data_IF_897297235008
#
_entry.id   IF_897297235008
#
_cell.length_a   1.000
_cell.length_b   1.000
_cell.length_c   1.000
_cell.angle_alpha   90.00
_cell.angle_beta   90.00
_cell.angle_gamma   90.00
#
_symmetry.space_group_name_H-M   'P 1'
#
loop_
_entity.id
_entity.type
_entity.pdbx_description
1 polymer ?
#
# COMPACT_ATOMS: atom_id res chain seq x y z
N UNK A 1 -3.91 4.04 31.46
CA UNK A 1 -2.79 3.50 31.23
C UNK A 1 -2.84 3.08 29.30
N UNK A 2 -1.82 3.63 29.30
CA UNK A 2 -2.04 3.24 27.37
C UNK A 2 -1.70 2.04 27.13
N UNK A 3 -2.51 1.15 26.33
CA UNK A 3 -2.13 0.08 25.82
C UNK A 3 -1.32 -0.50 25.16
N UNK A 4 0.04 -0.72 25.12
CA UNK A 4 1.33 -0.86 24.03
C UNK A 4 0.78 -2.62 23.97
N UNK A 5 0.35 -2.80 22.72
CA UNK A 5 0.44 -3.65 21.77
C UNK A 5 1.48 -4.16 21.34
N UNK A 6 1.93 -5.24 21.78
CA UNK A 6 2.69 -6.32 21.26
C UNK A 6 2.29 -7.20 20.26
N UNK A 7 3.01 -7.00 19.15
CA UNK A 7 2.36 -7.71 17.91
C UNK A 7 3.07 -9.13 18.25
N UNK A 8 2.56 -10.07 17.36
CA UNK A 8 2.57 -11.65 17.55
C UNK A 8 3.78 -12.22 16.71
N UNK A 9 4.42 -11.84 16.84
CA UNK A 9 6.00 -12.27 15.90
C UNK A 9 6.51 -13.99 15.70
N UNK A 10 5.34 -15.09 16.03
CA UNK A 10 5.54 -16.13 15.88
C UNK A 10 5.32 -16.60 14.07
N UNK A 11 6.31 -17.59 13.94
CA UNK A 11 6.23 -18.25 12.21
C UNK A 11 4.90 -18.94 12.21
N UNK A 12 4.24 -19.00 11.12
CA UNK A 12 3.22 -19.66 11.15
C UNK A 12 3.60 -20.75 10.97
N UNK A 13 2.79 -21.32 11.63
CA UNK A 13 2.84 -23.09 11.50
C UNK A 13 2.72 -23.60 9.97
N UNK A 14 2.81 -23.00 9.03
CA UNK A 14 1.72 -23.96 7.66
C UNK A 14 2.93 -23.26 6.63
N UNK A 15 3.23 -23.91 5.73
CA UNK A 15 4.24 -23.50 4.37
C UNK A 15 2.89 -22.54 3.72
N UNK A 16 4.07 -21.78 2.63
CA UNK A 16 3.35 -21.36 1.34
C UNK A 16 2.46 -21.73 0.70
N UNK A 17 3.20 -23.14 0.45
CA UNK A 17 2.47 -24.22 -0.56
C UNK A 17 1.27 -24.69 0.22
N UNK A 18 1.27 -24.97 1.37
CA UNK A 18 0.37 -25.40 2.04
C UNK A 18 -0.89 -24.30 1.55
N UNK A 19 -0.99 -22.74 1.83
CA UNK A 19 -1.84 -21.87 1.66
C UNK A 19 -2.51 -22.13 0.60
N UNK A 20 -1.27 -21.78 -0.58
CA UNK A 20 -1.70 -22.36 -1.92
C UNK A 20 -2.80 -23.20 -2.02
N UNK A 21 -2.37 -24.59 -1.80
CA UNK A 21 -3.08 -25.46 -2.12
C UNK A 21 -4.56 -25.32 -1.38
N UNK A 22 -4.47 -25.36 0.07
CA UNK A 22 -5.76 -25.00 0.76
C UNK A 22 -6.79 -23.71 0.28
N UNK A 23 -6.34 -22.27 -0.36
CA UNK A 23 -6.96 -21.88 -1.10
C UNK A 23 -7.85 -22.79 -2.58
N UNK A 24 -6.85 -23.35 -3.14
CA UNK A 24 -7.15 -23.70 -4.39
C UNK A 24 -8.08 -24.98 -4.04
N UNK A 25 -8.15 -26.00 -3.04
CA UNK A 25 -9.47 -27.25 -3.05
C UNK A 25 -10.52 -26.07 -2.60
N UNK A 26 -10.33 -25.06 -1.62
CA UNK A 26 -11.62 -24.29 -1.48
C UNK A 26 -12.51 -23.60 -2.69
N UNK A 27 -11.58 -22.81 -3.65
CA UNK A 27 -11.90 -22.49 -5.16
C UNK A 27 -12.47 -23.53 -6.01
N UNK A 28 -12.02 -24.39 -6.29
CA UNK A 28 -11.78 -25.44 -7.41
C UNK A 28 -13.12 -26.75 -6.62
N UNK A 29 -12.72 -27.58 -5.72
CA UNK A 29 -13.23 -28.39 -4.84
C UNK A 29 -14.47 -28.05 -4.13
N UNK A 30 -14.76 -26.97 -4.03
CA UNK A 30 -15.23 -26.19 -3.11
C UNK A 30 -15.70 -26.65 -1.72
N UNK A 31 -14.61 -26.82 -1.00
CA UNK A 31 -14.08 -27.14 0.52
C UNK A 31 -14.67 -26.00 1.53
N UNK A 32 -15.17 -26.35 2.69
CA UNK A 32 -15.34 -25.24 3.16
C UNK A 32 -13.82 -25.26 4.39
N UNK A 33 -14.36 -23.66 4.64
CA UNK A 33 -12.97 -23.04 4.85
C UNK A 33 -12.63 -23.99 6.49
N UNK A 34 -13.08 -24.36 7.14
CA UNK A 34 -13.65 -25.35 7.95
C UNK A 34 -12.64 -26.25 8.00
N UNK A 35 -13.15 -27.14 7.05
CA UNK A 35 -12.46 -28.79 6.57
C UNK A 35 -10.96 -28.22 5.64
N UNK A 36 -10.36 -27.05 4.96
CA UNK A 36 -9.30 -26.67 4.64
C UNK A 36 -8.66 -26.20 5.56
N UNK A 37 -8.69 -25.55 6.63
CA UNK A 37 -8.33 -25.31 8.08
C UNK A 37 -7.97 -26.53 8.84
N UNK A 38 -8.54 -27.05 9.14
CA UNK A 38 -8.55 -28.45 9.92
C UNK A 38 -7.35 -29.50 9.61
N UNK A 39 -7.58 -29.25 7.85
CA UNK A 39 -6.78 -30.31 6.73
C UNK A 39 -5.07 -29.39 7.30
N UNK A 40 -4.76 -28.36 6.71
CA UNK A 40 -3.49 -27.54 6.77
C UNK A 40 -3.58 -27.42 7.74
N UNK A 41 -4.33 -27.09 9.21
CA UNK A 41 -3.70 -26.26 10.37
C UNK A 41 -3.12 -24.95 10.05
N UNK A 42 -4.08 -24.40 8.87
CA UNK A 42 -4.11 -22.87 8.73
C UNK A 42 -5.72 -22.34 9.94
N UNK A 43 -4.78 -21.02 10.60
CA UNK A 43 -6.40 -20.51 11.04
C UNK A 43 -7.62 -19.93 9.76
N UNK A 44 -8.64 -20.63 10.11
CA UNK A 44 -9.68 -19.82 9.87
C UNK A 44 -9.40 -18.15 9.17
N UNK A 45 -9.34 -17.34 10.12
CA UNK A 45 -8.91 -15.66 9.65
C UNK A 45 -7.79 -15.89 8.70
N UNK A 46 -7.03 -16.67 8.48
CA UNK A 46 -5.69 -16.75 8.17
C UNK A 46 -6.78 -16.93 6.21
N UNK A 47 -7.33 -17.91 6.46
CA UNK A 47 -7.60 -18.85 5.43
C UNK A 47 -8.93 -18.08 4.44
N UNK A 48 -9.83 -17.21 5.47
CA UNK A 48 -10.78 -16.19 4.88
C UNK A 48 -10.27 -14.87 4.13
N UNK A 49 -8.79 -14.62 4.74
CA UNK A 49 -8.28 -13.28 4.46
C UNK A 49 -7.94 -13.63 3.07
N UNK A 50 -7.08 -15.02 2.37
CA UNK A 50 -6.67 -15.33 1.34
C UNK A 50 -7.55 -15.65 0.29
N UNK A 51 -9.02 -16.10 0.53
CA UNK A 51 -9.85 -16.66 -0.25
C UNK A 51 -10.81 -15.60 -0.73
N UNK A 52 -10.84 -14.32 0.40
CA UNK A 52 -11.13 -13.10 -0.05
C UNK A 52 -10.78 -11.93 -0.53
N UNK A 53 -9.39 -12.49 -0.89
CA UNK A 53 -8.07 -11.67 -0.98
C UNK A 53 -8.01 -9.82 -0.58
N UNK A 54 -8.81 -10.20 0.76
CA UNK A 54 -8.42 -9.22 1.58
C UNK A 54 -7.07 -8.75 1.76
N UNK A 55 -6.19 -9.48 1.67
CA UNK A 55 -4.36 -9.44 2.06
C UNK A 55 -4.02 -8.19 1.31
N UNK A 56 -4.01 -7.21 1.92
CA UNK A 56 -3.45 -5.99 1.20
C UNK A 56 -3.50 -5.13 -0.10
N UNK A 57 -4.71 -4.77 -0.17
CA UNK A 57 -4.82 -3.93 -1.31
C UNK A 57 -5.15 -2.32 -0.31
N UNK A 58 -3.23 -2.02 -0.16
CA UNK A 58 -2.82 -1.01 0.23
C UNK A 58 -3.11 -0.69 1.55
N UNK A 59 -2.68 -1.10 2.48
CA UNK A 59 -2.31 -1.03 3.44
C UNK A 59 -0.94 0.03 4.09
N UNK A 60 -1.66 1.35 4.03
CA UNK A 60 -1.04 2.66 4.10
C UNK A 60 -1.70 3.58 4.30
N UNK A 61 -1.70 4.64 4.70
CA UNK A 61 -2.51 5.73 4.75
C UNK A 61 -2.86 6.23 3.15
N UNK A 62 -4.24 6.92 2.97
CA UNK A 62 -4.62 6.80 1.59
C UNK A 62 -3.69 8.13 0.95
N UNK A 63 -3.26 7.53 -0.34
CA UNK A 63 -2.29 8.53 -0.98
C UNK A 63 -3.42 9.71 -1.02
N UNK A 64 -2.84 11.05 -0.52
CA UNK A 64 -3.24 12.18 -0.88
C UNK A 64 -3.48 12.48 -1.94
N UNK A 65 -2.68 12.35 -2.99
CA UNK A 65 -3.03 12.34 -4.56
C UNK A 65 -3.05 10.56 -5.20
N UNK A 66 -4.22 10.82 -6.56
CA UNK A 66 -4.65 9.72 -7.50
C UNK A 66 -3.30 9.76 -8.19
N UNK A 67 -3.26 8.41 -8.81
CA UNK A 67 -2.11 7.74 -10.13
C UNK A 67 -1.83 8.51 -11.08
N UNK A 68 -3.39 9.26 -11.91
CA UNK A 68 -2.92 10.43 -12.90
C UNK A 68 -2.36 11.65 -11.99
N UNK A 69 -2.70 12.01 -11.11
CA UNK A 69 -2.18 13.47 -10.49
C UNK A 69 -0.38 13.05 -9.99
N UNK A 70 -0.17 11.81 -9.94
CA UNK A 70 1.64 11.61 -9.75
C UNK A 70 2.22 11.22 -11.11
N UNK A 71 1.04 11.03 -12.00
CA UNK A 71 2.03 10.87 -13.44
C UNK A 71 2.36 11.85 -13.84
N UNK A 72 1.35 13.01 -13.54
CA UNK A 72 1.19 14.63 -14.20
C UNK A 72 3.02 14.81 -13.68
N UNK A 73 2.70 14.90 -12.48
CA UNK A 73 4.26 15.46 -11.40
C UNK A 73 5.33 14.93 -12.26
N UNK A 74 5.63 13.25 -12.68
CA UNK A 74 6.56 12.70 -12.94
C UNK A 74 6.97 13.70 -14.31
N UNK A 75 5.78 13.34 -15.03
CA UNK A 75 5.92 13.47 -16.62
C UNK A 75 6.64 15.30 -16.20
N UNK A 76 5.98 16.20 -15.68
CA UNK A 76 6.32 17.41 -15.20
C UNK A 76 7.87 17.43 -14.50
N UNK A 77 8.32 16.71 -13.80
CA UNK A 77 9.61 16.93 -13.75
C UNK A 77 10.99 16.03 -14.68
N UNK A 78 10.25 15.00 -15.04
CA UNK A 78 11.36 14.36 -16.31
C UNK A 78 11.13 15.85 -17.21
N UNK A 79 10.38 16.14 -17.76
CA UNK A 79 10.56 17.26 -18.38
C UNK A 79 11.73 18.62 -18.61
N UNK A 80 11.45 18.70 -16.64
CA UNK A 80 12.24 19.83 -16.42
C UNK A 80 13.99 19.55 -16.62
N UNK A 81 14.27 18.29 -16.13
CA UNK A 81 15.17 17.58 -16.15
C UNK A 81 15.90 17.29 -17.67
N UNK A 82 15.10 17.39 -18.80
CA UNK A 82 15.25 17.82 -20.08
C UNK A 82 15.76 18.63 -20.59
N UNK A 83 15.29 19.75 -19.69
CA UNK A 83 15.76 21.18 -20.25
C UNK A 83 16.96 21.64 -18.88
N UNK A 84 17.23 20.40 -18.63
CA UNK A 84 18.46 21.00 -17.41
C UNK A 84 18.79 21.25 -16.26
N UNK A 85 17.67 21.19 -16.16
CA UNK A 85 17.16 21.40 -14.14
C UNK A 85 17.62 20.23 -13.42
N UNK A 86 18.55 20.61 -12.49
CA UNK A 86 18.65 19.70 -11.77
C UNK A 86 17.66 19.53 -10.83
N UNK A 87 16.46 18.38 -10.62
CA UNK A 87 15.47 18.18 -9.63
C UNK A 87 16.10 17.36 -8.61
N UNK A 88 16.27 18.11 -7.16
CA UNK A 88 16.65 17.65 -5.92
C UNK A 88 15.31 17.42 -5.03
N UNK A 89 15.59 17.20 -3.71
CA UNK A 89 14.15 16.41 -3.14
C UNK A 89 13.77 17.94 -3.03
N UNK A 90 14.27 19.15 -2.66
CA UNK A 90 12.85 20.45 -2.75
C UNK A 90 12.50 20.67 -3.54
N UNK A 91 13.10 20.50 -4.74
CA UNK A 91 12.65 21.07 -6.03
C UNK A 91 11.35 20.09 -6.04
N UNK A 92 11.02 18.72 -5.89
CA UNK A 92 10.09 17.67 -6.12
C UNK A 92 8.84 18.46 -5.17
N UNK A 93 9.36 18.76 -3.75
CA UNK A 93 8.21 18.74 -2.99
C UNK A 93 7.77 20.46 -3.26
N UNK A 94 8.42 21.55 -4.29
CA UNK A 94 7.68 22.52 -4.44
C UNK A 94 6.55 22.58 -5.50
N UNK A 95 7.68 21.99 -6.52
CA UNK A 95 6.27 21.42 -7.17
C UNK A 95 5.19 20.48 -7.44
N UNK A 96 5.13 20.29 -6.10
CA UNK A 96 3.87 19.29 -5.75
C UNK A 96 3.28 20.26 -4.68
N UNK A 97 3.82 21.04 -4.04
CA UNK A 97 2.90 22.21 -3.41
C UNK A 97 2.48 23.16 -4.25
N UNK A 98 3.02 23.50 -5.18
CA UNK A 98 2.46 24.21 -6.19
C UNK A 98 1.08 24.09 -7.04
N UNK A 99 1.36 22.34 -7.36
CA UNK A 99 0.11 21.83 -7.91
C UNK A 99 -0.98 21.47 -6.88
N UNK A 100 -0.47 21.25 -5.48
CA UNK A 100 -1.72 21.56 -4.68
C UNK A 100 -2.13 22.69 -4.44
N UNK A 101 -1.55 23.80 -4.27
CA UNK A 101 -2.39 25.66 -4.25
C UNK A 101 -3.26 25.81 -5.53
N UNK A 102 -2.63 25.21 -6.59
CA UNK A 102 -3.55 25.32 -7.95
C UNK A 102 -4.85 24.65 -8.27
N UNK A 103 -4.69 23.18 -7.35
CA UNK A 103 -5.83 22.14 -7.47
C UNK A 103 -6.41 22.56 -6.26
N UNK A 104 -6.29 23.23 -4.97
CA UNK A 104 -6.69 23.49 -3.93
C UNK A 104 -7.01 22.02 -3.47
N UNK A 105 -6.24 21.67 -3.35
CA UNK A 105 -5.96 19.94 -2.75
C UNK A 105 -5.14 20.07 -1.26
N UNK A 106 -5.21 21.28 -0.71
CA UNK A 106 -4.04 21.33 0.63
C UNK A 106 -5.23 20.79 1.83
N UNK A 107 -6.16 20.76 2.09
CA UNK A 107 -6.98 19.89 2.95
C UNK A 107 -6.64 18.20 2.91
N UNK A 108 -6.10 17.66 1.96
CA UNK A 108 -5.57 16.60 1.78
C UNK A 108 -4.57 15.66 2.40
N UNK A 109 -3.43 17.17 3.05
CA UNK A 109 -2.22 16.97 3.55
C UNK A 109 -2.34 17.33 4.62
N UNK A 110 -1.93 16.84 5.87
CA UNK A 110 -1.67 16.89 7.59
C UNK A 110 -0.94 18.83 7.42
N UNK A 111 -1.39 19.47 7.52
CA UNK A 111 -0.65 21.34 7.75
C UNK A 111 -0.77 21.66 5.89
N UNK A 112 -1.35 21.15 4.81
CA UNK A 112 -1.76 21.85 3.62
C UNK A 112 -0.54 21.68 2.81
N UNK A 113 0.26 20.79 2.71
CA UNK A 113 2.10 20.39 2.53
C UNK A 113 2.14 19.77 2.19
N UNK A 114 2.76 19.12 0.85
CA UNK A 114 3.75 17.52 0.85
C UNK A 114 4.79 17.80 2.07
N UNK A 115 4.78 16.33 2.89
CA UNK A 115 6.14 16.20 3.92
C UNK A 115 6.71 15.25 3.02
N UNK A 116 7.94 15.22 3.88
CA UNK A 116 8.95 14.02 3.73
C UNK A 116 8.54 12.55 3.22
N UNK A 117 7.59 12.13 4.43
CA UNK A 117 6.69 11.39 4.14
C UNK A 117 6.10 10.62 2.91
N UNK A 118 5.09 11.82 2.10
CA UNK A 118 4.58 11.52 1.32
C UNK A 118 5.67 11.67 -0.13
N UNK A 119 6.83 12.18 0.06
CA UNK A 119 8.06 12.05 -1.60
C UNK A 119 8.43 10.53 -1.17
N UNK A 120 8.82 9.63 0.38
CA UNK A 120 9.20 8.32 0.22
C UNK A 120 8.53 7.48 -0.82
N UNK A 121 6.88 7.79 -0.12
CA UNK A 121 6.12 7.45 -0.74
C UNK A 121 5.49 7.77 -2.31
N UNK A 122 5.77 8.92 -2.86
CA UNK A 122 6.24 9.32 -4.14
C UNK A 122 7.25 8.52 -4.85
N UNK A 123 8.28 8.30 -4.58
CA UNK A 123 9.89 7.68 -4.81
C UNK A 123 9.22 5.88 -5.32
N UNK A 124 8.69 5.52 -4.24
CA UNK A 124 8.32 4.08 -4.37
C UNK A 124 7.50 3.46 -5.63
N UNK A 125 6.95 4.44 -6.25
CA UNK A 125 5.80 3.86 -7.19
C UNK A 125 6.39 4.44 -8.50
#
# INVERSE_FOLDING_TARGET
MVRTYKRKTDEPTYSEEDLKNAVKLIEVEKWSDRKAGAHFKITLGTLSSHVLKVLNANIGHPTALACEEIRYLVDLTVTLQDWGQLNTYNDVLKYAQEYIEIMNLQSRFAGGAPTRDWYQGFLKR
#
